data_IF_531592087089
#
_entry.id   IF_531592087089
#
_cell.length_a   1.000
_cell.length_b   1.000
_cell.length_c   1.000
_cell.angle_alpha   90.00
_cell.angle_beta   90.00
_cell.angle_gamma   90.00
#
_symmetry.space_group_name_H-M   'P 1'
#
loop_
_entity.id
_entity.type
_entity.pdbx_description
1 polymer ?
#
# COMPACT_ATOMS: atom_id res chain seq x y z
N UNK A 1 59.71 -1.54 51.92
CA UNK A 1 58.65 -0.92 52.29
C UNK A 1 58.09 -0.39 50.77
N UNK A 2 56.89 -1.32 50.20
CA UNK A 2 55.91 -1.67 49.25
C UNK A 2 55.92 0.09 48.26
N UNK A 3 56.41 -0.96 46.80
CA UNK A 3 55.93 -0.12 45.67
C UNK A 3 54.96 0.33 45.73
N UNK A 4 54.47 1.84 45.44
CA UNK A 4 53.13 2.20 44.76
C UNK A 4 52.87 2.65 43.61
N UNK A 5 52.33 1.60 42.77
CA UNK A 5 52.11 1.58 41.45
C UNK A 5 50.90 2.70 41.35
N UNK A 6 50.73 3.55 40.60
CA UNK A 6 50.01 4.27 39.82
C UNK A 6 48.98 3.96 39.35
N UNK A 7 47.72 3.27 39.34
CA UNK A 7 46.80 2.19 38.23
C UNK A 7 46.60 3.49 37.35
N UNK A 8 46.15 2.41 35.87
CA UNK A 8 45.41 3.26 34.74
C UNK A 8 43.93 3.05 35.12
N UNK A 9 43.70 4.40 34.18
CA UNK A 9 41.84 4.16 33.77
C UNK A 9 41.83 5.37 32.48
N UNK A 10 42.35 5.20 31.69
CA UNK A 10 42.40 5.84 30.15
C UNK A 10 40.62 5.04 29.85
N UNK A 11 39.75 6.23 30.35
CA UNK A 11 38.12 5.61 29.96
C UNK A 11 38.10 6.50 28.01
N UNK A 12 38.37 5.41 27.12
CA UNK A 12 38.25 5.34 26.12
C UNK A 12 36.06 5.42 26.04
N UNK A 13 35.80 6.36 26.16
CA UNK A 13 34.51 6.35 25.55
C UNK A 13 34.52 6.18 24.24
N UNK A 14 33.52 4.54 24.07
CA UNK A 14 33.52 4.24 22.71
C UNK A 14 32.19 4.57 22.21
N UNK A 15 31.98 6.22 21.71
CA UNK A 15 30.67 6.41 20.87
C UNK A 15 30.52 5.41 19.54
N UNK A 16 29.64 4.16 20.18
CA UNK A 16 29.09 3.97 18.84
C UNK A 16 27.65 4.68 18.73
N UNK A 17 28.12 4.98 17.46
CA UNK A 17 27.16 5.58 16.68
C UNK A 17 26.05 4.76 15.78
N UNK A 18 24.89 4.77 16.44
CA UNK A 18 23.81 4.10 15.82
C UNK A 18 23.63 4.57 14.52
N UNK A 19 23.98 4.36 13.68
CA UNK A 19 23.42 5.08 12.51
C UNK A 19 21.52 4.43 12.15
N UNK A 20 20.70 5.47 12.17
CA UNK A 20 19.55 5.30 11.73
C UNK A 20 19.11 3.93 10.79
N UNK A 21 19.05 3.16 10.89
CA UNK A 21 18.23 1.84 9.76
C UNK A 21 16.75 2.67 9.62
N UNK A 22 17.48 2.74 8.08
CA UNK A 22 16.36 4.20 7.79
C UNK A 22 15.04 3.09 7.08
N UNK A 23 14.48 3.16 8.01
CA UNK A 23 12.95 2.16 7.56
C UNK A 23 12.25 3.17 6.14
N UNK A 24 12.60 2.13 5.08
CA UNK A 24 12.12 2.28 4.00
C UNK A 24 10.62 2.89 4.20
N UNK A 25 9.78 3.88 3.98
CA UNK A 25 8.79 3.91 3.63
C UNK A 25 7.76 2.71 3.05
N UNK A 26 7.15 1.98 3.98
CA UNK A 26 5.81 1.23 2.96
C UNK A 26 5.36 1.90 1.44
N UNK A 27 5.17 1.68 0.79
CA UNK A 27 4.21 2.33 -0.51
C UNK A 27 3.29 2.32 0.64
N UNK A 28 2.10 3.05 0.00
CA UNK A 28 0.57 3.12 0.36
C UNK A 28 -0.33 3.53 -0.36
N UNK A 29 -1.79 3.30 -0.55
CA UNK A 29 -2.59 4.13 -1.13
C UNK A 29 -2.97 4.87 -0.27
N UNK A 30 -2.85 6.12 -1.27
CA UNK A 30 -3.39 7.37 -0.90
C UNK A 30 -4.72 7.98 -1.03
N UNK A 31 -4.97 7.76 -2.42
CA UNK A 31 -6.87 7.97 -2.65
C UNK A 31 -7.13 6.45 -3.53
N UNK A 32 -8.76 6.46 -3.27
CA UNK A 32 -9.67 5.51 -3.90
C UNK A 32 -10.48 6.69 -4.90
N UNK A 33 -10.76 7.32 -6.43
CA UNK A 33 -11.49 7.58 -6.40
C UNK A 33 -12.07 6.91 -7.92
N UNK A 34 -13.83 7.53 -8.33
CA UNK A 34 -13.56 6.75 -8.99
C UNK A 34 -14.38 7.77 -10.46
N UNK A 35 -14.70 7.77 -11.62
CA UNK A 35 -15.50 8.66 -12.89
C UNK A 35 -15.40 7.53 -13.28
N UNK A 36 -16.56 7.97 -14.22
CA UNK A 36 -17.28 7.96 -15.75
C UNK A 36 -16.70 8.39 -16.44
N UNK A 37 -15.50 7.74 -17.77
CA UNK A 37 -15.29 8.39 -19.34
C UNK A 37 -15.67 7.30 -19.95
N UNK A 38 -16.85 8.22 -21.17
CA UNK A 38 -17.69 7.51 -22.29
C UNK A 38 -18.04 6.46 -22.29
N UNK A 39 -18.61 6.16 -21.10
CA UNK A 39 -19.68 5.27 -20.77
C UNK A 39 -19.29 4.25 -19.83
N UNK A 40 -17.53 4.66 -19.82
CA UNK A 40 -17.20 3.38 -19.00
C UNK A 40 -16.36 4.17 -17.26
N UNK A 41 -16.98 2.78 -16.12
CA UNK A 41 -16.56 3.22 -15.18
C UNK A 41 -15.36 3.57 -14.51
N UNK A 42 -14.04 4.01 -14.58
CA UNK A 42 -12.88 4.50 -13.96
C UNK A 42 -12.46 4.43 -12.92
N UNK A 43 -11.84 3.59 -12.19
CA UNK A 43 -11.49 3.88 -10.59
C UNK A 43 -9.57 4.11 -10.58
N UNK A 44 -9.09 5.36 -9.92
CA UNK A 44 -8.16 5.75 -9.99
C UNK A 44 -8.24 5.34 -8.40
N UNK A 45 -6.41 4.40 -8.90
CA UNK A 45 -5.90 4.33 -7.05
C UNK A 45 -4.77 5.11 -7.02
N UNK A 46 -5.01 5.71 -6.30
CA UNK A 46 -3.34 7.04 -5.92
C UNK A 46 -2.58 6.39 -4.65
N UNK A 47 -1.50 6.08 -5.13
CA UNK A 47 -0.31 5.53 -4.64
C UNK A 47 0.89 6.05 -3.99
N UNK A 48 1.73 6.41 -3.14
CA UNK A 48 2.66 7.09 -2.59
C UNK A 48 4.54 7.31 -3.36
N UNK A 49 4.03 5.77 -4.35
CA UNK A 49 5.13 5.31 -4.84
C UNK A 49 4.47 4.63 -6.07
N UNK A 50 5.08 4.92 -7.67
CA UNK A 50 4.59 3.82 -8.44
C UNK A 50 4.93 2.55 -8.05
N UNK A 51 4.22 1.46 -8.99
CA UNK A 51 4.08 0.05 -8.37
C UNK A 51 5.41 -0.41 -9.90
N UNK A 52 5.88 -1.30 -9.73
CA UNK A 52 6.89 -1.86 -10.52
C UNK A 52 6.35 -2.89 -11.59
N UNK A 53 5.27 -3.49 -11.31
CA UNK A 53 4.67 -4.03 -12.05
C UNK A 53 3.39 -3.91 -12.47
N UNK A 54 2.27 -4.24 -12.98
CA UNK A 54 0.50 -4.47 -13.25
C UNK A 54 0.45 -5.62 -12.05
N UNK A 55 -0.58 -4.98 -11.26
CA UNK A 55 -0.78 -5.92 -9.68
C UNK A 55 -1.56 -7.08 -10.43
N UNK A 56 -1.60 -8.10 -9.62
CA UNK A 56 -2.66 -9.45 -10.29
C UNK A 56 -4.22 -8.83 -9.27
N UNK A 57 -5.20 -9.26 -10.66
CA UNK A 57 -6.50 -9.24 -10.44
C UNK A 57 -7.72 -10.42 -10.64
N UNK A 58 -8.51 -10.54 -10.32
CA UNK A 58 -9.49 -11.42 -11.22
C UNK A 58 -10.99 -10.76 -10.65
N UNK A 59 -12.04 -11.15 -11.98
CA UNK A 59 -13.13 -11.23 -11.38
C UNK A 59 -14.21 -12.63 -10.54
N UNK A 60 -15.20 -11.76 -10.14
CA UNK A 60 -15.90 -13.23 -9.38
C UNK A 60 -17.29 -12.30 -9.47
N UNK A 61 -18.09 -13.76 -10.09
CA UNK A 61 -19.71 -13.56 -10.29
C UNK A 61 -20.37 -13.75 -9.58
N UNK A 62 -20.44 -14.10 -8.24
CA UNK A 62 -21.60 -14.43 -7.20
C UNK A 62 -20.77 -14.51 -5.68
N UNK A 63 -20.82 -13.24 -5.05
CA UNK A 63 -21.64 -12.02 -5.32
C UNK A 63 -20.58 -11.47 -6.33
N UNK A 64 -21.31 -10.36 -7.38
CA UNK A 64 -20.07 -9.54 -8.50
C UNK A 64 -18.88 -8.64 -7.86
N UNK A 65 -17.97 -9.22 -7.92
CA UNK A 65 -16.62 -8.34 -7.24
C UNK A 65 -15.63 -8.39 -8.71
N UNK A 66 -14.44 -7.36 -8.35
CA UNK A 66 -13.00 -7.59 -8.94
C UNK A 66 -12.29 -7.59 -7.68
N UNK A 67 -11.33 -8.17 -7.72
CA UNK A 67 -10.31 -7.97 -6.54
C UNK A 67 -8.82 -7.78 -6.84
N UNK A 68 -8.54 -6.77 -7.06
CA UNK A 68 -6.77 -6.65 -7.11
C UNK A 68 -5.86 -6.95 -5.95
N UNK A 69 -4.69 -7.44 -6.23
CA UNK A 69 -3.86 -8.04 -5.27
C UNK A 69 -2.37 -6.95 -5.01
N UNK A 70 -2.28 -5.71 -4.23
CA UNK A 70 -0.85 -4.83 -4.27
C UNK A 70 -0.51 -5.73 -3.19
N UNK A 71 0.69 -5.98 -3.71
CA UNK A 71 1.61 -6.70 -3.07
C UNK A 71 2.70 -5.22 -2.27
N UNK A 72 3.30 -5.63 -1.23
CA UNK A 72 3.81 -4.21 -0.25
C UNK A 72 3.38 -3.16 -0.19
N UNK A 73 2.04 -3.24 -0.03
CA UNK A 73 1.26 -1.71 -0.40
C UNK A 73 0.53 -1.55 0.55
N UNK A 74 0.36 -0.52 1.59
CA UNK A 74 -0.72 -0.08 2.64
C UNK A 74 -1.58 0.28 2.46
N UNK A 75 -2.05 0.80 3.43
CA UNK A 75 -3.56 1.58 3.40
C UNK A 75 -3.31 3.20 4.12
N UNK A 76 -2.62 4.34 3.55
CA UNK A 76 -2.77 5.44 4.40
C UNK A 76 -4.01 5.95 3.92
N UNK A 77 -5.20 5.87 3.61
CA UNK A 77 -6.10 6.86 3.21
C UNK A 77 -7.20 6.92 4.96
N UNK A 78 -5.96 6.15 6.12
CA UNK A 78 -7.06 6.13 7.37
C UNK A 78 -8.69 5.89 7.66
N UNK A 79 -9.57 5.24 6.04
CA UNK A 79 -10.37 4.33 6.32
C UNK A 79 -10.11 2.69 5.07
N UNK A 80 -10.69 1.89 5.43
CA UNK A 80 -11.23 0.68 4.80
C UNK A 80 -12.07 0.41 3.58
N UNK A 81 -12.70 1.37 3.50
CA UNK A 81 -13.67 1.18 2.45
C UNK A 81 -13.92 2.60 2.19
N UNK A 82 -14.53 2.88 0.60
CA UNK A 82 -14.81 3.93 -0.24
C UNK A 82 -15.98 4.07 -0.53
N UNK A 83 -17.23 4.08 -0.15
CA UNK A 83 -18.80 4.10 -0.86
C UNK A 83 -18.68 5.03 -2.16
N UNK A 84 -18.82 4.44 -3.40
CA UNK A 84 -18.70 5.11 -4.85
C UNK A 84 -20.18 5.51 -5.38
N UNK A 85 -21.41 3.56 -5.06
CA UNK A 85 -22.43 3.78 -6.02
C UNK A 85 -22.56 4.71 -7.10
N UNK A 86 -21.97 4.86 -7.97
CA UNK A 86 -21.97 5.56 -9.31
C UNK A 86 -21.96 4.07 -10.30
N UNK A 87 -22.74 4.09 -11.84
CA UNK A 87 -22.60 2.82 -12.56
C UNK A 87 -22.87 1.50 -12.01
N UNK A 88 -21.86 0.82 -12.60
CA UNK A 88 -21.78 -0.28 -11.81
C UNK A 88 -21.07 -0.85 -10.72
N UNK A 89 -20.55 0.20 -10.30
CA UNK A 89 -19.51 -0.07 -8.54
C UNK A 89 -20.48 0.79 -7.55
N UNK A 90 -19.90 0.02 -6.74
CA UNK A 90 -20.96 -0.02 -5.18
C UNK A 90 -19.74 0.74 -4.48
N UNK A 91 -18.62 0.08 -4.01
CA UNK A 91 -18.20 0.58 -3.08
C UNK A 91 -16.63 -0.18 -3.18
N UNK A 92 -15.41 0.49 -2.88
CA UNK A 92 -14.17 -0.36 -2.94
C UNK A 92 -13.42 -0.58 -1.36
N UNK A 93 -13.34 -1.92 -1.44
CA UNK A 93 -12.59 -2.22 0.13
C UNK A 93 -11.40 -2.42 0.32
N UNK A 94 -10.37 -2.27 1.36
CA UNK A 94 -9.33 -2.44 1.35
C UNK A 94 -8.96 -2.95 3.08
N UNK A 95 -8.75 -4.16 2.47
CA UNK A 95 -8.40 -5.60 3.17
C UNK A 95 -6.47 -5.89 3.29
N UNK A 96 -6.01 -5.32 4.19
CA UNK A 96 -4.65 -5.80 4.17
C UNK A 96 -4.03 -6.71 5.10
N UNK A 97 -3.55 -7.65 5.29
CA UNK A 97 -2.83 -8.60 5.86
C UNK A 97 -1.56 -9.05 5.31
N UNK A 98 -0.41 -9.00 6.58
CA UNK A 98 0.85 -8.71 6.36
C UNK A 98 1.42 -7.73 4.91
N UNK A 99 2.24 -8.59 4.06
CA UNK A 99 2.41 -7.58 3.05
C UNK A 99 1.80 -7.76 1.75
N UNK A 100 0.32 -7.81 1.99
CA UNK A 100 -0.47 -7.85 1.07
C UNK A 100 -1.44 -6.79 1.25
N UNK A 101 -2.48 -6.35 0.18
CA UNK A 101 -3.68 -5.49 0.35
C UNK A 101 -3.86 -5.97 -1.03
N UNK A 102 -5.47 -6.23 -0.75
CA UNK A 102 -6.23 -6.72 -1.31
C UNK A 102 -7.81 -5.42 -1.82
N UNK A 103 -7.57 -4.80 -2.71
CA UNK A 103 -8.73 -4.21 -3.09
C UNK A 103 -10.00 -5.05 -3.33
N UNK A 104 -10.82 -5.08 -3.02
CA UNK A 104 -12.51 -5.44 -3.34
C UNK A 104 -13.36 -4.56 -4.00
N UNK A 105 -13.35 -4.26 -5.47
CA UNK A 105 -14.69 -3.85 -5.99
C UNK A 105 -15.86 -4.52 -5.72
N UNK A 106 -16.76 -3.86 -5.23
CA UNK A 106 -17.92 -4.49 -5.04
C UNK A 106 -18.94 -3.88 -5.91
N UNK A 107 -19.68 -4.90 -6.99
CA UNK A 107 -20.35 -4.43 -8.22
C UNK A 107 -21.96 -4.64 -7.99
N UNK A 108 -22.48 -4.34 -8.97
CA UNK A 108 -24.24 -4.31 -8.99
C UNK A 108 -24.38 -5.19 -9.69
N UNK A 109 -23.42 -5.61 -10.82
CA UNK A 109 -23.54 -7.15 -12.04
C UNK A 109 -21.77 -7.40 -11.94
N UNK A 110 -21.73 -8.65 -12.70
CA UNK A 110 -20.63 -8.98 -12.62
C UNK A 110 -20.00 -8.25 -14.02
N UNK A 111 -18.62 -8.01 -14.21
CA UNK A 111 -18.19 -7.31 -15.39
C UNK A 111 -16.02 -8.16 -15.54
N UNK A 112 -15.78 -7.69 -16.71
CA UNK A 112 -14.26 -7.85 -17.08
C UNK A 112 -13.59 -6.59 -16.51
N UNK A 113 -12.80 -6.59 -16.21
CA UNK A 113 -11.87 -5.33 -16.00
C UNK A 113 -10.63 -5.34 -17.05
N UNK A 114 -10.18 -4.29 -17.23
CA UNK A 114 -9.02 -3.77 -17.66
C UNK A 114 -7.95 -3.30 -17.04
N UNK A 115 -6.77 -3.42 -16.38
CA UNK A 115 -5.78 -2.40 -15.67
C UNK A 115 -4.53 -1.93 -16.20
N UNK A 116 -4.27 -0.12 -16.19
CA UNK A 116 -2.97 0.11 -16.38
C UNK A 116 -2.42 0.74 -15.24
N UNK A 117 -1.29 0.87 -15.01
CA UNK A 117 -0.33 1.61 -14.70
C UNK A 117 -0.19 3.06 -15.34
N UNK A 118 0.15 4.32 -14.58
CA UNK A 118 0.39 5.82 -15.15
C UNK A 118 0.93 6.42 -13.99
N UNK A 119 2.87 6.42 -13.99
CA UNK A 119 3.37 6.81 -12.72
C UNK A 119 2.85 5.74 -11.22
N UNK A 120 2.14 6.84 -10.17
CA UNK A 120 1.59 6.46 -9.08
C UNK A 120 0.31 6.12 -9.08
N UNK A 121 -0.11 5.72 -10.02
CA UNK A 121 -1.86 5.64 -9.78
C UNK A 121 -1.92 4.20 -11.07
N UNK A 122 -2.60 3.47 -10.30
CA UNK A 122 -3.44 2.46 -10.77
C UNK A 122 -5.02 2.81 -11.26
N UNK A 123 -5.00 2.12 -12.35
CA UNK A 123 -6.44 2.33 -12.96
C UNK A 123 -7.10 1.18 -13.21
#
# INVERSE_FOLDING_TARGET
MVLWRNWRAAVAALVTAAAPLGAWAQNAIQSITSSQQAGTEVVRIELSEALAALPNGFSIQSPPRIAIDLPGVGNAMGRNSVEVNQGNLRSVNVAQAGERTRLVLNLKQASSYRAQLQGKSLF
#
